data_IF_404395906016
#
_entry.id   IF_404395906016
#
_cell.length_a   1.000
_cell.length_b   1.000
_cell.length_c   1.000
_cell.angle_alpha   90.00
_cell.angle_beta   90.00
_cell.angle_gamma   90.00
#
_symmetry.space_group_name_H-M   'P 1'
#
loop_
_entity.id
_entity.type
_entity.pdbx_description
1 polymer ?
#
# COMPACT_ATOMS: atom_id res chain seq x y z
N UNK A 1 -9.63 -3.53 -2.68
CA UNK A 1 -8.71 -4.30 -2.36
C UNK A 1 -7.02 -4.22 -3.07
N UNK A 2 -6.52 -4.72 -1.73
CA UNK A 2 -4.87 -4.80 -2.25
C UNK A 2 -4.50 -5.88 -3.13
N UNK A 3 -3.66 -5.59 -4.30
CA UNK A 3 -2.68 -6.35 -5.33
C UNK A 3 -1.53 -6.44 -4.16
N UNK A 4 -1.24 -7.34 -4.00
CA UNK A 4 -0.15 -7.87 -3.32
C UNK A 4 1.15 -7.73 -3.50
N UNK A 5 1.56 -8.28 -5.19
CA UNK A 5 1.99 -8.32 -5.73
C UNK A 5 2.37 -6.63 -6.17
N UNK A 6 1.55 -5.80 -7.23
CA UNK A 6 2.07 -4.75 -7.20
C UNK A 6 2.53 -3.56 -5.81
N UNK A 7 1.68 -4.10 -4.78
CA UNK A 7 2.48 -3.68 -3.69
C UNK A 7 3.63 -3.71 -3.63
N UNK A 8 4.33 -4.85 -3.53
CA UNK A 8 5.65 -5.41 -3.42
C UNK A 8 6.77 -4.77 -4.55
N UNK A 9 6.24 -4.95 -5.49
CA UNK A 9 6.24 -3.95 -6.98
C UNK A 9 7.07 -2.28 -6.85
N UNK A 10 6.23 -1.95 -6.30
CA UNK A 10 5.70 -0.48 -5.41
C UNK A 10 6.80 -0.26 -4.94
N UNK A 11 6.72 -0.93 -4.15
CA UNK A 11 8.11 -0.52 -2.58
C UNK A 11 9.39 -0.99 -3.50
N UNK A 12 9.46 -2.13 -4.09
CA UNK A 12 10.60 -1.94 -4.75
C UNK A 12 11.32 -0.93 -5.58
N UNK A 13 10.17 -0.27 -6.68
CA UNK A 13 10.53 0.42 -7.48
C UNK A 13 10.91 2.15 -6.78
N UNK A 14 9.91 2.50 -5.62
CA UNK A 14 10.22 3.70 -4.60
C UNK A 14 11.74 3.27 -3.84
N UNK A 15 12.08 2.03 -3.83
CA UNK A 15 13.20 1.91 -2.48
C UNK A 15 13.21 1.70 -1.21
N UNK A 16 11.79 1.61 -1.05
CA UNK A 16 10.89 1.53 0.27
C UNK A 16 10.95 0.10 0.78
N UNK A 17 11.38 0.42 2.22
CA UNK A 17 11.38 -1.33 3.07
C UNK A 17 10.36 -1.17 4.07
N UNK A 18 9.55 -2.52 4.20
CA UNK A 18 8.71 -2.66 5.39
C UNK A 18 8.89 -2.10 6.70
N UNK A 19 9.81 -1.31 7.45
CA UNK A 19 10.14 -1.08 8.59
C UNK A 19 9.65 0.61 8.31
N UNK A 20 9.89 1.14 7.18
CA UNK A 20 9.59 2.41 6.55
C UNK A 20 8.52 2.70 6.79
N UNK A 21 7.53 1.68 5.90
CA UNK A 21 5.93 1.77 5.96
C UNK A 21 5.57 1.35 7.45
N UNK A 22 5.89 0.78 8.43
CA UNK A 22 5.72 0.62 9.80
C UNK A 22 5.77 1.83 10.48
N UNK A 23 7.14 2.32 10.15
CA UNK A 23 7.40 3.79 10.75
C UNK A 23 6.58 4.91 10.11
N UNK A 24 5.96 4.81 9.51
CA UNK A 24 5.39 6.13 8.49
C UNK A 24 3.51 5.96 8.56
N UNK A 25 3.07 4.47 8.62
CA UNK A 25 1.74 4.24 9.27
C UNK A 25 1.44 4.02 10.80
N UNK A 26 3.00 4.17 11.44
CA UNK A 26 2.51 3.85 12.91
C UNK A 26 1.62 2.68 13.40
N UNK A 27 1.74 1.26 13.06
CA UNK A 27 1.04 0.34 12.81
C UNK A 27 2.05 -0.69 13.21
N UNK A 28 1.57 -2.02 13.57
CA UNK A 28 2.55 -3.37 14.36
C UNK A 28 2.73 -4.00 12.70
N UNK A 29 3.72 -4.52 11.87
CA UNK A 29 4.34 -5.90 11.35
C UNK A 29 2.52 -6.53 10.92
N UNK A 30 2.66 -7.30 11.78
CA UNK A 30 1.09 -7.84 11.57
C UNK A 30 0.00 -6.96 10.97
N UNK A 31 -0.38 -6.05 11.34
CA UNK A 31 -1.38 -5.06 11.52
C UNK A 31 -0.95 -4.81 10.04
N UNK A 32 -0.06 -4.51 9.36
CA UNK A 32 0.61 -4.20 8.04
C UNK A 32 0.33 -5.59 6.86
N UNK A 33 0.99 -6.85 7.54
CA UNK A 33 0.80 -7.94 6.84
C UNK A 33 -0.74 -8.26 6.18
N UNK A 34 -1.50 -7.82 7.47
CA UNK A 34 -2.65 -8.21 7.27
C UNK A 34 -3.70 -7.76 6.35
N UNK A 35 -3.25 -5.86 5.97
CA UNK A 35 -3.71 -5.38 5.14
C UNK A 35 -3.48 -5.51 3.69
N UNK A 36 -2.22 -5.63 3.49
CA UNK A 36 -1.46 -6.16 1.83
C UNK A 36 -2.47 -7.51 1.66
N UNK A 37 -2.82 -8.65 2.71
CA UNK A 37 -3.06 -9.51 2.18
C UNK A 37 -4.94 -9.52 2.29
N UNK A 38 -4.93 -8.71 2.47
CA UNK A 38 -6.61 -8.38 2.45
C UNK A 38 -7.31 -8.91 3.50
N UNK A 39 -6.36 -9.06 4.71
CA UNK A 39 -7.24 -9.38 6.14
C UNK A 39 -8.30 -8.36 6.49
N UNK A 40 -7.31 -7.34 6.17
CA UNK A 40 -8.04 -6.02 7.08
C UNK A 40 -8.04 -5.17 5.92
N UNK A 41 -8.49 -3.70 5.88
CA UNK A 41 -8.63 -2.93 5.00
C UNK A 41 -7.56 -1.51 5.10
N UNK A 42 -6.72 -0.85 4.50
CA UNK A 42 -6.22 0.17 4.85
C UNK A 42 -7.21 1.52 5.26
N UNK A 43 -6.75 2.23 6.15
CA UNK A 43 -7.71 3.53 6.03
C UNK A 43 -7.07 4.85 5.22
N UNK A 44 -8.06 5.31 4.78
CA UNK A 44 -7.98 6.62 4.21
C UNK A 44 -6.47 6.80 4.17
N UNK A 45 -6.53 8.01 5.75
CA UNK A 45 -4.96 8.27 6.46
C UNK A 45 -3.64 7.42 5.67
N UNK A 46 -4.02 6.17 5.82
CA UNK A 46 -3.08 5.49 6.00
C UNK A 46 -2.93 5.94 4.41
N UNK A 47 -4.00 5.22 3.21
CA UNK A 47 -3.61 5.00 1.86
C UNK A 47 -2.79 6.39 1.24
N UNK A 48 -3.06 7.77 2.35
CA UNK A 48 -2.66 9.08 1.65
C UNK A 48 -1.08 9.37 1.77
N UNK A 49 -0.61 8.57 3.11
CA UNK A 49 0.53 8.29 3.35
C UNK A 49 1.64 7.52 2.28
N UNK A 50 0.74 6.22 1.80
CA UNK A 50 1.62 5.31 0.79
C UNK A 50 1.52 6.18 0.06
N UNK A 51 0.48 6.75 -0.41
CA UNK A 51 0.61 7.64 -1.86
C UNK A 51 1.56 8.29 -2.12
N UNK A 52 2.41 8.86 -0.70
CA UNK A 52 3.36 9.47 -1.29
C UNK A 52 4.77 8.52 -0.96
N UNK A 53 4.72 8.20 0.11
CA UNK A 53 5.76 7.08 0.23
C UNK A 53 6.42 6.65 -1.17
N UNK A 54 5.28 5.88 -1.75
CA UNK A 54 5.36 4.71 -2.71
C UNK A 54 5.47 5.65 -3.89
N UNK A 55 5.56 7.30 -3.64
CA UNK A 55 5.19 7.96 -4.87
C UNK A 55 4.22 7.60 -6.17
N UNK A 56 2.98 6.93 -5.40
CA UNK A 56 1.93 6.81 -6.20
C UNK A 56 1.18 8.08 -6.60
N UNK A 57 1.86 9.20 -7.74
CA UNK A 57 1.69 10.41 -7.71
C UNK A 57 0.56 10.63 -8.77
N UNK A 58 -0.32 9.46 -9.45
CA UNK A 58 -1.26 8.95 -10.40
C UNK A 58 -2.21 8.45 -9.90
N UNK A 59 -3.89 8.52 -10.73
CA UNK A 59 -4.49 7.80 -10.25
C UNK A 59 -4.52 6.43 -10.86
N UNK A 60 -3.82 5.86 -12.03
CA UNK A 60 -3.82 4.40 -12.36
C UNK A 60 -2.59 4.12 -11.67
N UNK A 61 -1.79 4.64 -10.74
CA UNK A 61 -0.94 4.35 -10.15
C UNK A 61 -1.29 3.53 -8.80
N UNK A 62 -2.43 3.98 -8.06
CA UNK A 62 -2.86 4.37 -7.22
C UNK A 62 -3.95 2.98 -7.28
N UNK A 63 -4.58 3.10 -8.53
CA UNK A 63 -5.62 2.19 -8.54
C UNK A 63 -5.32 0.18 -8.97
N UNK A 64 -3.78 0.64 -9.44
CA UNK A 64 -3.50 -0.64 -10.24
C UNK A 64 -3.51 -1.99 -8.55
N UNK A 65 -2.38 -0.89 -7.64
CA UNK A 65 -2.40 -1.53 -6.49
C UNK A 65 -3.38 -1.45 -5.62
N UNK A 66 -4.16 -0.96 -4.53
CA UNK A 66 -5.27 -0.42 -3.40
C UNK A 66 -6.16 -0.43 -4.33
N UNK A 67 -7.26 -0.79 -5.43
CA UNK A 67 -8.40 -0.59 -6.17
C UNK A 67 -8.21 -1.80 -7.26
N UNK A 68 -7.50 -2.78 -7.23
CA UNK A 68 -7.53 -3.89 -7.95
C UNK A 68 -8.94 -4.52 -8.98
N UNK A 69 -9.48 -4.39 -7.97
CA UNK A 69 -10.79 -5.61 -8.06
C UNK A 69 -11.78 -4.08 -8.68
N UNK A 70 -11.89 -3.30 -8.57
CA UNK A 70 -12.99 -2.06 -9.00
C UNK A 70 -13.01 -2.36 -10.27
N UNK A 71 -13.73 -2.32 -11.62
CA UNK A 71 -13.72 -2.35 -12.51
C UNK A 71 -13.66 -3.77 -13.65
N UNK A 72 -13.79 -4.33 -12.50
CA UNK A 72 -13.95 -6.43 -13.22
C UNK A 72 -15.27 -6.91 -13.21
#
# INVERSE_FOLDING_TARGET
>A
MTNTKEFKIAMIAAGVTYNQILETLGITRSALYNKINNKSDFRQLELNKLFNLLKLDTWEKRQAIFFADEGN
#
